data_IF_093559702556
#
_entry.id   IF_093559702556
#
_cell.length_a   1.000
_cell.length_b   1.000
_cell.length_c   1.000
_cell.angle_alpha   90.00
_cell.angle_beta   90.00
_cell.angle_gamma   90.00
#
_symmetry.space_group_name_H-M   'P 1'
#
loop_
_entity.id
_entity.type
_entity.pdbx_description
1 polymer ?
#
# COMPACT_ATOMS: atom_id res chain seq x y z
N UNK A 1 19.48 4.55 -4.93
CA UNK A 1 18.35 4.63 -5.72
C UNK A 1 17.14 4.05 -4.98
N UNK A 2 15.91 4.00 -4.94
CA UNK A 2 14.57 4.49 -4.32
C UNK A 2 13.49 3.57 -5.28
N UNK A 3 12.84 3.11 -4.55
CA UNK A 3 11.46 2.35 -4.78
C UNK A 3 10.72 2.92 -6.00
N UNK A 4 11.02 4.01 -6.48
CA UNK A 4 10.66 4.80 -8.43
C UNK A 4 11.90 4.08 -9.38
N UNK A 5 13.27 3.33 -8.59
CA UNK A 5 13.80 3.03 -9.17
C UNK A 5 13.28 1.29 -9.86
N UNK A 6 12.97 0.64 -9.67
CA UNK A 6 12.22 -0.56 -9.77
C UNK A 6 11.84 -0.85 -11.04
N UNK A 7 11.92 -1.21 -11.89
CA UNK A 7 10.85 -2.17 -13.03
C UNK A 7 10.64 -3.57 -12.57
N UNK A 8 9.94 -4.15 -12.99
CA UNK A 8 9.25 -5.54 -13.07
C UNK A 8 10.28 -6.65 -13.64
N UNK A 9 11.50 -6.06 -14.12
CA UNK A 9 12.59 -6.92 -14.22
C UNK A 9 13.63 -7.12 -13.01
N UNK A 10 13.66 -5.73 -12.89
CA UNK A 10 14.90 -5.58 -11.77
C UNK A 10 14.49 -5.95 -10.57
N UNK A 11 13.70 -5.63 -10.12
CA UNK A 11 12.61 -6.03 -8.64
C UNK A 11 12.68 -7.77 -8.63
N UNK A 12 12.53 -8.42 -10.08
CA UNK A 12 12.65 -9.64 -10.11
C UNK A 12 13.78 -10.34 -9.66
N UNK A 13 14.87 -9.57 -10.62
CA UNK A 13 16.08 -10.14 -10.56
C UNK A 13 17.20 -10.24 -9.13
N UNK A 14 16.97 -8.55 -8.70
CA UNK A 14 17.48 -7.98 -7.36
C UNK A 14 17.06 -8.82 -6.70
N UNK A 15 15.73 -9.70 -6.13
CA UNK A 15 14.86 -9.84 -5.58
C UNK A 15 14.88 -11.71 -5.07
N UNK A 16 15.46 -12.02 -6.53
CA UNK A 16 15.19 -13.41 -6.80
C UNK A 16 13.88 -14.13 -6.32
N UNK A 17 12.72 -13.18 -7.37
CA UNK A 17 11.22 -13.40 -7.30
C UNK A 17 10.53 -14.41 -8.56
N UNK A 18 9.63 -14.91 -8.37
CA UNK A 18 8.79 -15.62 -9.35
C UNK A 18 7.72 -14.88 -9.50
N UNK A 19 7.68 -14.56 -10.93
CA UNK A 19 6.34 -14.09 -11.46
C UNK A 19 5.17 -15.56 -11.55
N UNK A 20 4.28 -15.06 -10.85
CA UNK A 20 2.92 -16.08 -10.99
C UNK A 20 1.65 -15.19 -11.46
N UNK A 21 1.52 -15.90 -12.89
CA UNK A 21 -0.05 -14.97 -13.88
C UNK A 21 -1.54 -15.88 -13.49
N UNK A 22 -1.05 -16.35 -13.48
CA UNK A 22 -2.41 -17.49 -13.36
C UNK A 22 -3.01 -17.70 -11.76
N UNK A 23 -2.39 -17.37 -10.70
CA UNK A 23 -3.24 -17.22 -9.41
C UNK A 23 -4.38 -16.20 -9.14
N UNK A 24 -5.46 -16.26 -8.13
CA UNK A 24 -5.97 -15.59 -8.03
C UNK A 24 -6.25 -15.85 -6.08
N UNK A 25 -5.30 -14.73 -5.39
CA UNK A 25 -5.19 -14.64 -4.08
C UNK A 25 -6.06 -14.55 -3.24
N UNK A 26 -7.33 -14.04 -4.27
CA UNK A 26 -8.51 -13.29 -3.45
C UNK A 26 -9.52 -14.09 -3.40
N UNK A 27 -9.43 -15.09 -4.37
CA UNK A 27 -10.92 -16.09 -4.56
C UNK A 27 -11.48 -16.89 -3.70
N UNK A 28 -11.41 -16.74 -2.61
CA UNK A 28 -11.77 -17.37 -1.23
C UNK A 28 -12.05 -16.35 -0.51
N UNK A 29 -11.68 -15.18 -0.56
CA UNK A 29 -11.95 -13.83 0.48
C UNK A 29 -13.65 -13.40 0.06
N UNK A 30 -14.74 -13.27 0.97
CA UNK A 30 -15.85 -12.18 1.07
C UNK A 30 -15.94 -11.08 0.76
N UNK A 31 -16.48 -10.68 -0.29
CA UNK A 31 -16.97 -8.72 -0.09
C UNK A 31 -17.30 -8.67 1.09
N UNK A 32 -16.57 -7.15 1.47
CA UNK A 32 -17.26 -6.69 2.33
C UNK A 32 -18.23 -5.64 2.10
N UNK A 33 -19.23 -5.94 2.41
CA UNK A 33 -19.97 -4.01 2.11
C UNK A 33 -19.99 -2.68 2.87
N UNK A 34 -19.44 -1.80 1.41
CA UNK A 34 -19.26 -0.52 2.51
C UNK A 34 -20.40 0.33 3.15
N UNK A 35 -20.04 0.92 3.83
CA UNK A 35 -21.04 2.11 4.93
C UNK A 35 -22.61 2.81 3.91
N UNK A 36 -23.10 3.19 4.32
CA UNK A 36 -23.74 4.46 3.46
C UNK A 36 -22.65 5.92 3.38
N UNK A 37 -22.47 5.60 4.45
CA UNK A 37 -21.51 7.12 4.76
C UNK A 37 -20.44 7.13 3.32
N UNK A 38 -19.47 5.90 3.47
CA UNK A 38 -18.54 5.69 1.98
C UNK A 38 -19.38 5.71 0.93
N UNK A 39 -20.06 5.24 0.38
CA UNK A 39 -21.18 5.11 -0.96
C UNK A 39 -21.82 6.83 -1.14
N UNK A 40 -22.24 7.04 0.17
CA UNK A 40 -22.57 8.91 -0.48
C UNK A 40 -21.24 9.89 -0.68
N UNK A 41 -19.81 9.72 0.05
CA UNK A 41 -18.90 10.55 -0.10
C UNK A 41 -18.60 9.74 -1.55
N UNK A 42 -18.30 8.70 -2.04
CA UNK A 42 -17.51 8.24 -2.99
C UNK A 42 -18.53 8.89 -4.55
N UNK A 43 -20.02 8.96 -4.48
CA UNK A 43 -20.50 9.24 -5.45
C UNK A 43 -20.19 10.46 -5.52
N UNK A 44 -20.52 11.53 -4.35
CA UNK A 44 -19.92 12.76 -4.53
C UNK A 44 -18.56 12.95 -5.16
N UNK A 45 -17.40 12.31 -4.74
CA UNK A 45 -16.01 12.58 -4.52
C UNK A 45 -15.54 11.95 -5.93
N UNK A 46 -15.73 10.54 -6.11
CA UNK A 46 -14.88 10.04 -7.49
C UNK A 46 -15.07 10.83 -8.85
N UNK A 47 -16.87 11.24 -9.05
CA UNK A 47 -16.64 12.26 -10.75
C UNK A 47 -15.60 13.36 -10.49
N UNK A 48 -15.10 13.94 -9.19
CA UNK A 48 -14.76 15.45 -8.75
C UNK A 48 -13.22 14.99 -9.29
N UNK A 49 -12.85 14.07 -8.62
CA UNK A 49 -11.07 13.02 -8.55
C UNK A 49 -10.91 12.83 -10.27
N UNK A 50 -11.86 12.42 -10.93
CA UNK A 50 -11.97 12.29 -12.08
C UNK A 50 -11.31 13.13 -13.30
N UNK A 51 -12.46 14.22 -12.96
CA UNK A 51 -12.03 15.43 -13.33
C UNK A 51 -10.99 16.60 -13.61
N UNK A 52 -10.57 16.11 -12.03
CA UNK A 52 -9.17 16.64 -11.51
C UNK A 52 -8.02 16.04 -12.51
N UNK A 53 -8.40 14.79 -12.04
CA UNK A 53 -7.34 13.61 -12.92
C UNK A 53 -5.60 14.02 -12.64
N UNK A 54 -5.50 14.22 -11.09
CA UNK A 54 -4.09 14.56 -10.96
C UNK A 54 -4.11 13.26 -9.76
N UNK A 55 -2.95 12.42 -9.07
CA UNK A 55 -2.82 11.53 -8.38
C UNK A 55 -3.18 12.14 -6.85
N UNK A 56 -2.88 13.09 -6.53
CA UNK A 56 -3.18 13.74 -5.23
C UNK A 56 -4.82 13.45 -5.28
N UNK A 57 -5.64 14.26 -6.35
CA UNK A 57 -7.08 14.43 -6.34
C UNK A 57 -7.36 12.74 -5.59
N UNK A 58 -7.12 11.79 -6.49
CA UNK A 58 -7.42 10.27 -6.59
C UNK A 58 -7.17 9.72 -4.90
N UNK A 59 -5.73 10.62 -4.30
CA UNK A 59 -5.65 10.27 -3.34
C UNK A 59 -6.29 10.71 -2.18
N UNK A 60 -6.42 11.65 -2.30
CA UNK A 60 -7.16 12.72 -1.21
C UNK A 60 -8.95 12.18 -1.74
N UNK A 61 -9.70 12.51 -2.48
CA UNK A 61 -10.77 12.15 -2.57
C UNK A 61 -11.55 10.71 -2.64
N UNK A 62 -10.31 9.39 -2.97
CA UNK A 62 -11.36 8.58 -3.32
C UNK A 62 -10.50 7.50 -1.86
N UNK A 63 -8.72 7.55 -2.42
CA UNK A 63 -7.92 6.81 -1.29
C UNK A 63 -8.40 6.20 0.24
N UNK A 64 -8.01 8.07 0.24
CA UNK A 64 -8.27 7.83 1.75
C UNK A 64 -9.93 7.65 2.73
N UNK A 65 -10.57 8.18 1.65
CA UNK A 65 -12.38 7.60 2.38
C UNK A 65 -12.34 5.95 2.52
N UNK A 66 -11.69 5.51 1.30
CA UNK A 66 -11.18 3.97 1.72
C UNK A 66 -10.85 3.39 2.68
N UNK A 67 -9.62 4.43 3.54
CA UNK A 67 -8.73 4.13 4.25
C UNK A 67 -9.33 4.56 5.54
N UNK A 68 -10.29 5.82 5.59
CA UNK A 68 -10.86 5.58 6.66
C UNK A 68 -12.12 4.86 7.00
N UNK A 69 -12.46 4.58 6.06
CA UNK A 69 -13.75 2.85 6.17
C UNK A 69 -13.33 1.59 7.19
N UNK A 70 -11.79 1.75 6.37
CA UNK A 70 -11.52 0.06 6.87
C UNK A 70 -10.79 0.41 8.33
N UNK A 71 -10.28 1.61 8.80
CA UNK A 71 -10.21 1.97 10.27
C UNK A 71 -11.16 1.87 10.98
N UNK A 72 -12.68 2.41 10.27
CA UNK A 72 -14.11 1.72 11.33
C UNK A 72 -13.98 0.83 11.20
N UNK A 73 -14.23 -0.12 10.31
CA UNK A 73 -14.20 -1.93 10.63
C UNK A 73 -13.30 -2.67 11.40
N UNK A 74 -11.86 -1.96 11.13
CA UNK A 74 -10.81 -3.20 11.64
C UNK A 74 -9.85 -1.90 12.69
N UNK A 75 -9.37 -2.60 13.63
CA UNK A 75 -8.35 -1.63 14.84
C UNK A 75 -7.18 -1.63 14.01
N UNK A 76 -6.67 -0.64 13.26
CA UNK A 76 -5.59 -0.66 12.24
C UNK A 76 -5.33 0.90 12.27
N UNK A 77 -4.02 1.52 11.93
CA UNK A 77 -3.47 2.57 11.63
C UNK A 77 -3.07 2.66 10.08
N UNK A 78 -3.33 4.21 9.61
CA UNK A 78 -2.80 4.47 7.96
C UNK A 78 -2.23 5.47 7.99
N UNK A 79 -1.01 5.36 7.51
CA UNK A 79 -0.13 6.65 7.04
C UNK A 79 -0.31 6.70 5.45
N UNK A 80 0.00 8.15 5.23
CA UNK A 80 -0.48 8.71 3.68
C UNK A 80 0.89 9.71 4.02
N UNK A 81 2.02 9.47 2.42
CA UNK A 81 2.84 10.17 2.26
C UNK A 81 4.08 10.02 2.98
N UNK A 82 4.31 8.91 3.49
CA UNK A 82 5.36 9.07 5.30
C UNK A 82 6.56 7.91 4.42
N UNK A 83 7.85 8.43 4.84
CA UNK A 83 9.11 8.21 4.68
C UNK A 83 9.37 6.15 5.28
N UNK A 84 9.21 5.51 4.00
CA UNK A 84 9.35 4.09 4.53
C UNK A 84 10.91 3.46 4.26
N UNK A 85 11.99 4.19 4.50
CA UNK A 85 13.49 3.33 4.32
C UNK A 85 14.28 1.95 5.10
N UNK A 86 13.92 1.41 4.70
CA UNK A 86 13.55 -0.25 5.30
C UNK A 86 15.42 -0.82 4.89
N UNK A 87 15.77 -0.50 3.95
CA UNK A 87 17.07 -1.11 3.84
C UNK A 87 18.03 -0.36 2.47
N UNK A 88 18.41 0.49 2.30
CA UNK A 88 18.73 1.60 1.50
C UNK A 88 20.18 1.09 0.84
N UNK A 89 20.89 -0.14 1.32
CA UNK A 89 21.99 -0.78 0.35
C UNK A 89 21.48 -1.28 -0.48
N UNK A 90 19.79 -2.04 -0.42
CA UNK A 90 19.55 -2.51 -1.43
C UNK A 90 18.04 -1.77 -2.17
N UNK A 91 18.21 -0.49 -1.94
CA UNK A 91 17.67 0.47 -2.63
C UNK A 91 15.86 0.62 -2.12
N UNK A 92 16.16 -0.39 -1.54
CA UNK A 92 14.77 -0.23 -0.31
C UNK A 92 14.26 1.17 0.35
N UNK A 93 14.49 2.15 0.17
CA UNK A 93 13.69 3.24 0.66
C UNK A 93 13.50 4.53 -0.87
N UNK A 94 13.00 5.26 0.64
CA UNK A 94 12.02 6.66 0.04
C UNK A 94 10.57 6.56 0.53
N UNK A 95 9.34 7.45 0.19
CA UNK A 95 8.39 7.71 0.47
C UNK A 95 7.24 6.63 -0.11
N UNK A 96 6.63 5.86 0.74
CA UNK A 96 5.07 5.30 0.08
C UNK A 96 3.83 5.94 -0.40
N UNK A 97 3.09 5.88 -0.53
CA UNK A 97 1.97 6.58 -0.64
C UNK A 97 1.18 6.42 0.02
N UNK A 98 0.78 5.17 0.51
CA UNK A 98 0.10 4.65 1.78
C UNK A 98 0.51 3.10 2.31
N UNK A 99 0.74 3.29 3.60
CA UNK A 99 0.73 2.34 4.45
C UNK A 99 -0.21 1.97 5.51
N UNK A 100 -0.69 0.45 5.43
CA UNK A 100 -1.48 0.06 6.64
C UNK A 100 -0.87 -0.37 7.52
N UNK A 101 -0.82 -0.25 8.58
CA UNK A 101 -0.18 -0.99 9.90
C UNK A 101 -1.94 -1.71 10.87
N UNK A 102 -1.45 -2.93 10.96
CA UNK A 102 -1.75 -3.73 11.94
C UNK A 102 -1.89 -3.48 13.54
N UNK A 103 -1.78 -1.81 13.59
CA UNK A 103 -2.04 -1.06 15.21
C UNK A 103 -2.57 -0.44 15.35
N UNK A 104 -3.25 -0.34 16.76
CA UNK A 104 -4.47 0.84 16.50
C UNK A 104 -3.64 2.22 16.65
N UNK A 105 -2.20 2.16 17.24
CA UNK A 105 -0.92 3.27 16.95
C UNK A 105 -0.80 3.93 15.62
N UNK A 106 -1.72 5.49 15.92
CA UNK A 106 -1.66 6.41 14.80
C UNK A 106 -0.14 7.18 14.83
N UNK A 107 0.01 7.77 15.78
CA UNK A 107 1.44 8.09 15.95
C UNK A 107 2.37 7.94 15.74
N UNK A 108 3.02 6.44 15.44
CA UNK A 108 4.30 5.81 14.71
C UNK A 108 3.76 4.17 14.18
N UNK A 109 4.72 4.14 12.93
CA UNK A 109 4.23 2.93 12.25
C UNK A 109 4.93 1.62 13.02
N UNK A 110 3.59 0.87 12.95
CA UNK A 110 4.19 -0.24 13.85
C UNK A 110 3.70 -1.73 12.68
N UNK A 111 4.29 -2.85 13.47
CA UNK A 111 3.91 -3.93 12.62
C UNK A 111 3.05 -5.08 12.95
N UNK A 112 2.58 -5.85 12.14
CA UNK A 112 2.86 -5.46 10.58
C UNK A 112 2.36 -4.71 9.55
N UNK A 113 3.05 -4.72 8.91
CA UNK A 113 2.56 -3.57 8.03
C UNK A 113 1.99 -4.34 6.56
N UNK A 114 1.56 -3.42 5.84
CA UNK A 114 1.19 -3.16 4.52
C UNK A 114 1.01 -1.78 3.18
N UNK A 115 1.18 -1.88 2.22
CA UNK A 115 1.79 -0.74 1.64
C UNK A 115 1.05 -1.05 0.44
N UNK A 116 0.18 0.26 0.13
CA UNK A 116 -0.49 0.39 -0.98
C UNK A 116 -0.12 1.23 -1.98
N UNK A 117 0.17 1.50 -2.97
CA UNK A 117 0.39 2.06 -4.22
C UNK A 117 -0.30 2.75 -4.92
N UNK A 118 -0.47 3.47 -5.56
CA UNK A 118 -0.87 4.53 -6.53
C UNK A 118 -1.24 3.86 -7.98
N UNK A 119 -1.87 3.61 -8.31
CA UNK A 119 -1.24 3.38 -10.61
C UNK A 119 -1.34 5.03 -11.27
N UNK A 120 -0.37 5.23 -11.27
CA UNK A 120 0.10 6.39 -11.86
C UNK A 120 -0.36 6.15 -13.50
N UNK A 121 -1.43 7.35 -14.08
CA UNK A 121 -2.31 7.53 -14.97
C UNK A 121 -2.55 6.53 -15.69
N UNK A 122 -3.43 5.60 -14.36
CA UNK A 122 -3.83 4.51 -14.93
C UNK A 122 -2.92 3.15 -15.91
N UNK A 123 -2.14 3.35 -15.60
CA UNK A 123 -0.71 2.43 -15.87
C UNK A 123 -0.21 1.33 -14.67
N UNK A 124 -0.88 0.35 -14.61
CA UNK A 124 -0.35 -0.66 -13.30
C UNK A 124 0.59 -1.30 -14.06
N UNK A 125 1.17 -1.76 -14.99
CA UNK A 125 2.00 -2.18 -15.23
C UNK A 125 2.88 -1.68 -15.15
N UNK A 126 3.31 -0.06 -15.14
CA UNK A 126 4.37 1.03 -15.17
C UNK A 126 4.66 0.88 -13.58
N UNK A 127 4.05 0.67 -12.77
CA UNK A 127 3.81 0.49 -11.45
C UNK A 127 4.08 -0.63 -10.67
N UNK A 128 4.07 -1.45 -11.10
CA UNK A 128 4.21 -2.77 -10.06
C UNK A 128 5.80 -3.12 -9.61
N UNK A 129 6.75 -2.39 -10.43
CA UNK A 129 7.99 -2.30 -9.67
C UNK A 129 8.64 -2.25 -8.99
N UNK A 130 8.17 -0.75 -8.89
CA UNK A 130 8.18 0.09 -7.34
C UNK A 130 7.52 -0.77 -5.88
N UNK A 131 5.99 -1.33 -6.44
CA UNK A 131 5.14 -1.66 -5.78
C UNK A 131 5.29 -3.07 -5.34
N UNK A 132 6.55 -4.14 -5.84
CA UNK A 132 6.80 -5.17 -5.68
C UNK A 132 8.11 -4.65 -4.62
N UNK A 133 8.62 -3.61 -4.93
CA UNK A 133 9.91 -3.32 -4.13
C UNK A 133 9.56 -2.73 -2.63
N UNK A 134 8.21 -2.04 -2.56
CA UNK A 134 7.72 -1.66 -1.53
C UNK A 134 7.49 -2.65 -0.53
N UNK A 135 6.68 -4.02 -1.78
CA UNK A 135 6.19 -5.39 -0.79
C UNK A 135 7.44 -6.02 -0.20
N UNK A 136 8.49 -6.09 -0.76
CA UNK A 136 9.59 -6.45 -0.17
C UNK A 136 10.23 -5.88 0.97
N UNK A 137 10.13 -4.34 0.88
CA UNK A 137 10.63 -3.92 2.34
C UNK A 137 9.28 -3.98 3.45
N UNK A 138 8.31 -3.87 2.74
CA UNK A 138 7.15 -4.18 4.09
C UNK A 138 7.19 -6.45 4.83
N UNK A 139 7.67 -6.69 3.56
CA UNK A 139 8.26 -7.85 4.31
C UNK A 139 9.27 -8.26 5.47
N UNK A 140 10.17 -7.11 4.98
CA UNK A 140 11.29 -7.22 5.80
C UNK A 140 11.18 -6.44 7.07
N UNK A 141 10.57 -5.64 7.17
CA UNK A 141 9.46 -5.01 8.65
C UNK A 141 8.97 -5.56 9.14
N UNK A 142 7.98 -6.47 8.80
CA UNK A 142 7.39 -7.34 9.44
C UNK A 142 8.03 -8.10 9.90
N UNK A 143 9.38 -8.77 9.74
CA UNK A 143 10.02 -9.78 10.24
C UNK A 143 10.68 -8.37 11.67
N UNK A 144 11.23 -7.69 11.62
CA UNK A 144 12.02 -7.12 12.62
C UNK A 144 11.29 -6.86 13.92
N UNK A 145 10.18 -7.01 13.75
CA UNK A 145 9.50 -6.96 14.85
C UNK A 145 9.10 -8.10 15.80
N UNK A 146 9.61 -10.08 14.84
CA UNK A 146 9.35 -10.89 15.89
C UNK A 146 10.71 -11.39 16.92
N UNK A 147 10.51 -10.18 17.53
CA UNK A 147 10.88 -10.70 19.42
C UNK A 147 10.59 -11.62 19.71
N UNK A 148 11.81 -12.54 19.90
CA UNK A 148 12.07 -13.77 20.45
C UNK A 148 11.16 -13.23 21.66
N UNK A 149 9.83 -14.15 21.69
CA UNK A 149 9.23 -14.09 22.89
C UNK A 149 9.83 -15.44 23.69
N UNK A 150 11.05 -14.64 24.52
CA UNK A 150 11.28 -15.96 25.18
C UNK A 150 11.02 -16.08 26.31
N UNK A 151 10.66 -16.84 26.82
CA UNK A 151 9.33 -17.33 27.99
C UNK A 151 10.35 -17.98 28.87
#
# INVERSE_FOLDING_TARGET
MSYSDFDLKKVKAEFNLKIIETEDLFSQVEPVEISNLLAEMLKQNVPIALAIATEKASSELIIINILLEIKRQLQISFFSGIDFSVDRDKGLNGFCDFIISQSPEQLYLDTPVIVLVEAKNERIVGGLGQCIAEMVAAEIYNKQDVQEFRI
#
